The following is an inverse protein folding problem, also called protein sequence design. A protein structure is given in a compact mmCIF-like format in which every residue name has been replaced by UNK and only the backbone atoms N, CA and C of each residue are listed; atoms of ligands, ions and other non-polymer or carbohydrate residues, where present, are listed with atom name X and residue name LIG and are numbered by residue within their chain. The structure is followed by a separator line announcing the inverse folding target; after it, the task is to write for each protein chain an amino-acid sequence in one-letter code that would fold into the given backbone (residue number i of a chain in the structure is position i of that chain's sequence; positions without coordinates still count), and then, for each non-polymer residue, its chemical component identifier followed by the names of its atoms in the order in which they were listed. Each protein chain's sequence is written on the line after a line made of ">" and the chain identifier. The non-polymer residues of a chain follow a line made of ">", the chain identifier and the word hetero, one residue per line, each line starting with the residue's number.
data_IF_865416217386
#
_entry.id   IF_865416217386
#
_cell.length_a   1.000
_cell.length_b   1.000
_cell.length_c   1.000
_cell.angle_alpha   90.00
_cell.angle_beta   90.00
_cell.angle_gamma   90.00
#
_symmetry.space_group_name_H-M   'P 1'
#
loop_
_entity.id
_entity.type
_entity.pdbx_description
1 polymer ?
#
# COMPACT_ATOMS: atom_id res chain seq x y z
N UNK A 1 -32.16 -48.67 -22.75
CA UNK A 1 -31.19 -47.63 -22.31
C UNK A 1 -31.02 -47.27 -21.37
N UNK A 2 -29.54 -47.38 -20.50
CA UNK A 2 -29.16 -47.09 -19.77
C UNK A 2 -28.74 -45.89 -19.57
N UNK A 3 -28.87 -45.47 -18.46
CA UNK A 3 -28.94 -43.98 -17.64
C UNK A 3 -27.64 -43.69 -17.49
N UNK A 4 -26.92 -43.00 -17.78
CA UNK A 4 -25.45 -42.38 -17.57
C UNK A 4 -25.73 -41.68 -16.51
N UNK A 5 -25.13 -42.28 -15.46
CA UNK A 5 -24.77 -41.12 -14.26
C UNK A 5 -23.55 -40.57 -14.35
N UNK A 6 -23.48 -39.22 -14.29
CA UNK A 6 -22.72 -38.61 -14.19
C UNK A 6 -22.20 -38.30 -12.44
N UNK A 7 -21.21 -39.10 -12.40
CA UNK A 7 -20.53 -38.32 -10.81
C UNK A 7 -19.79 -37.07 -11.27
N UNK A 8 -20.20 -35.93 -10.52
CA UNK A 8 -19.82 -35.22 -9.86
C UNK A 8 -18.04 -34.86 -9.26
N UNK A 9 -17.19 -34.54 -9.73
CA UNK A 9 -15.72 -34.53 -8.88
C UNK A 9 -16.11 -33.78 -7.30
N UNK A 10 -15.78 -34.52 -6.56
CA UNK A 10 -15.67 -33.63 -5.42
C UNK A 10 -13.86 -32.72 -5.33
N UNK A 11 -14.52 -31.51 -5.36
CA UNK A 11 -13.75 -31.19 -5.01
C UNK A 11 -13.29 -31.06 -3.96
N UNK A 12 -12.01 -31.02 -3.76
CA UNK A 12 -11.16 -31.50 -2.00
C UNK A 12 -11.19 -29.93 -1.30
N UNK A 13 -11.73 -29.49 -0.56
CA UNK A 13 -11.72 -28.47 0.19
C UNK A 13 -10.64 -28.41 1.57
N UNK A 14 -9.59 -27.87 0.60
CA UNK A 14 -8.16 -27.49 1.65
C UNK A 14 -8.46 -26.93 3.03
N UNK A 15 -8.62 -27.44 3.86
CA UNK A 15 -8.87 -26.40 5.46
C UNK A 15 -8.23 -25.03 4.97
N UNK A 16 -9.35 -24.33 5.15
CA UNK A 16 -8.48 -23.08 4.69
C UNK A 16 -6.99 -22.28 6.56
N UNK A 17 -5.95 -22.73 5.63
CA UNK A 17 -4.97 -21.92 6.64
C UNK A 17 -5.46 -20.98 7.48
N UNK A 18 -5.27 -21.20 8.62
CA UNK A 18 -5.21 -20.12 9.68
C UNK A 18 -4.81 -18.91 9.22
N UNK A 19 -5.11 -17.69 9.40
CA UNK A 19 -4.48 -16.32 9.15
C UNK A 19 -3.32 -16.31 10.16
N UNK A 20 -1.99 -16.54 9.64
CA UNK A 20 -1.04 -15.90 10.29
C UNK A 20 -0.94 -14.80 10.59
N UNK A 21 -1.16 -14.78 12.09
CA UNK A 21 -0.91 -13.58 13.19
C UNK A 21 0.33 -13.11 12.79
N UNK A 22 0.27 -12.18 11.89
CA UNK A 22 1.59 -11.30 11.47
C UNK A 22 1.89 -10.20 13.06
N UNK A 23 3.00 -10.38 13.62
CA UNK A 23 3.29 -9.54 14.71
C UNK A 23 3.03 -8.05 14.42
N UNK A 24 2.09 -7.78 14.96
CA UNK A 24 2.10 -5.94 14.86
C UNK A 24 2.60 -5.25 14.57
N UNK A 25 3.10 -4.23 13.87
CA UNK A 25 4.37 -3.38 13.49
C UNK A 25 4.31 -2.50 14.75
N UNK A 26 5.26 -2.28 14.98
CA UNK A 26 5.39 -1.13 16.61
C UNK A 26 4.95 -0.04 15.81
N UNK A 27 3.95 0.75 17.22
CA UNK A 27 3.15 1.80 17.32
C UNK A 27 4.70 2.96 16.98
N UNK A 28 4.44 4.06 15.70
CA UNK A 28 5.43 5.19 15.07
C UNK A 28 5.39 5.80 16.75
N UNK A 29 6.44 6.63 17.26
CA UNK A 29 6.96 7.22 18.57
C UNK A 29 5.88 8.48 18.53
N UNK A 30 5.22 8.99 19.72
CA UNK A 30 4.75 10.44 19.14
C UNK A 30 5.62 11.59 19.67
N UNK A 31 6.93 11.22 19.81
CA UNK A 31 8.14 12.20 19.64
C UNK A 31 8.13 12.53 18.44
N UNK A 32 8.61 14.09 18.25
CA UNK A 32 9.12 15.21 17.06
C UNK A 32 9.80 14.00 16.69
N UNK A 33 10.16 13.71 15.20
CA UNK A 33 11.41 13.18 14.99
C UNK A 33 13.02 14.20 15.00
N UNK A 34 13.78 13.33 15.47
CA UNK A 34 15.17 14.37 15.11
C UNK A 34 15.66 14.58 13.91
N UNK A 35 14.97 14.08 12.95
CA UNK A 35 15.07 14.55 11.34
C UNK A 35 14.17 14.38 10.38
N UNK A 36 13.69 15.18 9.61
CA UNK A 36 13.04 14.99 8.51
C UNK A 36 13.43 15.05 7.28
N UNK A 37 13.06 14.09 6.26
CA UNK A 37 13.74 14.62 4.77
C UNK A 37 12.62 13.93 4.60
N UNK A 38 11.86 15.41 3.01
CA UNK A 38 11.02 15.30 2.28
C UNK A 38 11.09 14.77 1.03
N UNK A 39 10.77 13.59 0.94
CA UNK A 39 10.41 12.66 0.01
C UNK A 39 9.30 13.66 -1.37
N UNK A 40 9.12 14.70 -1.20
CA UNK A 40 8.35 15.08 -2.04
C UNK A 40 9.29 16.09 -2.87
N UNK A 41 10.40 16.74 -2.61
CA UNK A 41 11.10 17.30 -3.03
C UNK A 41 12.06 16.24 -3.74
N UNK A 42 12.89 16.73 -5.14
CA UNK A 42 14.01 16.29 -5.96
C UNK A 42 15.30 15.97 -5.29
N UNK A 43 15.87 16.81 -4.12
CA UNK A 43 17.17 16.12 -3.04
C UNK A 43 16.32 15.21 -2.00
N UNK A 44 15.26 15.48 -1.69
CA UNK A 44 14.76 14.38 -0.36
C UNK A 44 14.87 12.72 -1.30
N UNK A 45 13.95 12.98 -2.23
CA UNK A 45 14.04 11.77 -3.40
C UNK A 45 15.40 11.21 -3.90
N UNK A 46 16.14 12.29 -4.08
CA UNK A 46 18.18 11.80 -5.00
C UNK A 46 18.35 11.24 -3.48
N UNK A 47 18.39 11.58 -2.14
CA UNK A 47 19.04 10.90 -1.32
C UNK A 47 18.46 9.62 -0.60
N UNK A 48 17.58 9.27 -0.83
CA UNK A 48 17.40 8.00 -0.66
C UNK A 48 17.27 6.86 -2.00
N UNK A 49 17.40 7.60 -3.19
CA UNK A 49 17.25 7.08 -4.33
C UNK A 49 16.06 6.20 -5.00
N UNK A 50 15.17 7.42 -4.36
CA UNK A 50 13.34 7.15 -4.82
C UNK A 50 13.06 7.50 -6.45
N UNK A 51 12.72 6.53 -6.82
CA UNK A 51 12.14 6.53 -8.59
C UNK A 51 10.63 6.60 -7.74
N UNK A 52 9.55 7.35 -7.67
CA UNK A 52 7.78 7.68 -8.07
C UNK A 52 7.17 6.82 -9.15
N UNK A 53 6.87 5.99 -9.50
CA UNK A 53 6.15 5.73 -10.32
C UNK A 53 4.65 5.62 -10.07
N UNK A 54 3.54 5.59 -11.07
CA UNK A 54 2.24 5.74 -10.90
C UNK A 54 1.25 5.00 -12.59
N UNK A 55 0.88 4.39 -12.08
CA UNK A 55 -0.54 3.51 -12.67
C UNK A 55 -1.97 3.71 -12.19
N UNK A 56 -3.15 3.97 -13.02
CA UNK A 56 -4.26 3.83 -12.59
C UNK A 56 -4.47 2.27 -12.11
N UNK A 57 -5.43 2.03 -11.09
CA UNK A 57 -5.74 0.54 -10.84
C UNK A 57 -6.99 0.37 -11.43
N UNK A 58 -7.51 -0.74 -11.37
CA UNK A 58 -8.83 -1.02 -11.95
C UNK A 58 -9.26 -1.73 -10.73
N UNK A 59 -10.86 -1.76 -10.40
CA UNK A 59 -11.99 -2.91 -9.93
C UNK A 59 -12.20 -3.67 -10.86
N UNK A 60 -12.22 -4.54 -10.35
CA UNK A 60 -12.22 -5.74 -11.36
C UNK A 60 -13.16 -6.72 -10.82
N UNK A 61 -14.56 -6.94 -11.24
CA UNK A 61 -15.40 -7.52 -10.74
C UNK A 61 -15.28 -8.98 -10.24
N UNK A 62 -15.42 -9.73 -9.27
CA UNK A 62 -15.07 -11.10 -9.01
C UNK A 62 -15.73 -11.89 -7.97
N UNK A 63 -16.10 -13.21 -7.69
CA UNK A 63 -17.25 -13.97 -7.28
C UNK A 63 -16.63 -13.84 -5.69
N UNK A 64 -17.18 -13.13 -4.66
CA UNK A 64 -16.98 -12.97 -3.21
C UNK A 64 -16.40 -14.44 -2.95
N UNK A 65 -15.29 -14.85 -2.31
CA UNK A 65 -14.76 -15.81 -1.12
C UNK A 65 -15.25 -15.62 -0.21
N UNK A 66 -15.98 -16.88 0.37
CA UNK A 66 -16.64 -17.69 0.99
C UNK A 66 -18.46 -17.50 1.71
N UNK A 67 -18.73 -18.37 2.20
CA UNK A 67 -20.58 -18.35 2.58
C UNK A 67 -20.88 -17.19 3.30
N UNK A 68 -19.77 -16.08 3.54
CA UNK A 68 -20.18 -15.38 4.79
C UNK A 68 -21.36 -14.24 4.29
N UNK A 69 -21.68 -13.90 3.51
CA UNK A 69 -22.94 -13.08 2.56
C UNK A 69 -23.29 -13.70 1.28
N UNK A 70 -24.46 -14.64 1.48
CA UNK A 70 -24.92 -14.80 0.35
C UNK A 70 -25.95 -13.48 -0.62
N UNK A 71 -25.95 -13.02 0.17
CA UNK A 71 -26.66 -11.75 -0.60
C UNK A 71 -25.72 -10.79 -1.51
N UNK A 72 -24.36 -10.92 -0.83
CA UNK A 72 -23.32 -10.56 -2.00
C UNK A 72 -22.69 -11.49 -2.58
N UNK A 73 -22.87 -11.90 -3.56
CA UNK A 73 -22.09 -12.63 -4.41
C UNK A 73 -20.88 -12.43 -4.85
N UNK A 74 -20.76 -11.16 -5.52
CA UNK A 74 -20.04 -10.62 -5.93
C UNK A 74 -19.10 -9.56 -5.39
N UNK A 75 -17.85 -9.24 -5.25
CA UNK A 75 -16.29 -8.45 -4.67
C UNK A 75 -15.77 -8.26 -5.77
N UNK A 76 -14.77 -7.10 -5.55
CA UNK A 76 -13.79 -6.33 -7.02
C UNK A 76 -12.29 -6.84 -5.79
N UNK A 77 -11.92 -7.33 -7.71
CA UNK A 77 -10.34 -7.41 -7.33
C UNK A 77 -9.76 -5.62 -7.37
N UNK A 78 -8.50 -5.99 -7.18
CA UNK A 78 -7.95 -4.40 -7.47
C UNK A 78 -6.51 -4.76 -8.40
N UNK A 79 -6.36 -4.44 -9.87
CA UNK A 79 -5.52 -5.00 -10.49
C UNK A 79 -4.86 -3.57 -11.10
N UNK A 80 -3.38 -3.44 -11.28
CA UNK A 80 -2.79 -5.11 -11.20
C UNK A 80 -2.45 -4.72 -9.68
N UNK A 81 -1.61 -6.26 -9.19
CA UNK A 81 -1.75 -6.56 -8.20
C UNK A 81 0.21 -6.14 -7.73
N UNK A 82 -0.52 -4.78 -7.61
CA UNK A 82 1.38 -3.65 -7.49
C UNK A 82 1.86 -3.81 -5.79
N UNK A 83 0.86 -4.48 -5.21
CA UNK A 83 1.29 -4.29 -3.76
C UNK A 83 2.27 -5.85 -3.48
N UNK A 84 2.44 -6.95 -4.16
CA UNK A 84 3.42 -7.60 -4.61
C UNK A 84 4.69 -7.13 -4.05
N UNK A 85 5.44 -7.64 -3.47
CA UNK A 85 6.86 -8.14 -3.62
C UNK A 85 7.68 -8.50 -4.80
N UNK A 86 8.69 -7.47 -5.25
CA UNK A 86 9.07 -7.87 -6.32
C UNK A 86 8.40 -7.11 -7.41
N UNK A 87 7.09 -6.74 -7.48
CA UNK A 87 6.21 -6.18 -9.18
C UNK A 87 7.22 -5.65 -9.73
N UNK A 88 6.98 -6.14 -11.40
CA UNK A 88 7.63 -4.97 -12.24
C UNK A 88 6.68 -3.55 -12.54
N UNK A 89 7.12 -2.98 -12.52
CA UNK A 89 6.42 -1.63 -12.55
C UNK A 89 7.61 -0.70 -13.66
N UNK A 90 8.62 -1.35 -14.05
CA UNK A 90 9.40 -0.77 -15.22
C UNK A 90 8.82 -0.13 -16.57
N UNK A 91 7.65 -0.66 -17.06
CA UNK A 91 6.64 0.18 -17.84
C UNK A 91 5.92 1.30 -17.08
N UNK A 92 5.52 1.09 -15.90
CA UNK A 92 5.03 2.38 -15.75
C UNK A 92 5.29 4.01 -15.59
N UNK A 93 4.67 4.85 -15.18
CA UNK A 93 4.80 6.71 -15.66
C UNK A 93 6.09 6.66 -14.32
N UNK A 94 6.84 7.93 -15.18
CA UNK A 94 7.75 8.17 -14.18
C UNK A 94 7.15 9.60 -13.37
N UNK A 95 6.99 9.45 -12.36
CA UNK A 95 6.79 11.31 -12.00
C UNK A 95 7.66 11.61 -10.92
N UNK A 96 7.58 13.03 -11.66
CA UNK A 96 8.15 14.05 -10.08
C UNK A 96 7.95 13.71 -8.73
N UNK A 97 8.67 14.06 -7.77
CA UNK A 97 8.09 13.63 -5.95
C UNK A 97 7.43 14.75 -5.92
N UNK A 98 7.38 15.89 -6.47
CA UNK A 98 6.49 17.28 -6.45
C UNK A 98 5.36 17.01 -7.44
N UNK A 99 5.24 16.54 -7.86
CA UNK A 99 3.91 16.34 -8.89
C UNK A 99 3.06 15.30 -7.95
N UNK A 100 3.45 14.12 -7.38
CA UNK A 100 2.53 13.25 -6.53
C UNK A 100 1.16 13.82 -5.54
N UNK A 101 1.33 14.67 -5.11
CA UNK A 101 -0.21 15.73 -4.72
C UNK A 101 -0.85 16.66 -5.89
N UNK A 102 -0.37 16.40 -6.70
CA UNK A 102 -1.25 17.09 -8.08
C UNK A 102 -2.13 16.05 -9.24
N UNK A 103 -1.57 15.06 -8.47
CA UNK A 103 -3.08 13.53 -9.29
C UNK A 103 -4.10 13.23 -8.74
N UNK A 104 -5.00 14.56 -9.27
CA UNK A 104 -6.24 14.05 -8.65
C UNK A 104 -7.12 13.39 -10.48
N UNK A 105 -8.07 12.78 -10.05
CA UNK A 105 -8.53 12.31 -10.91
C UNK A 105 -9.88 14.04 -11.44
N UNK A 106 -10.24 13.20 -12.86
CA UNK A 106 -10.79 14.23 -13.79
C UNK A 106 -12.33 13.74 -13.18
N UNK A 107 -12.35 14.51 -11.65
CA UNK A 107 -14.20 15.06 -11.30
C UNK A 107 -14.80 13.73 -10.85
N UNK A 108 -14.33 12.65 -10.94
CA UNK A 108 -14.76 11.47 -10.01
C UNK A 108 -14.01 10.27 -9.09
N UNK A 109 -14.70 9.53 -8.33
CA UNK A 109 -13.53 8.71 -7.76
C UNK A 109 -12.63 8.08 -8.98
N UNK A 110 -11.03 8.03 -8.52
CA UNK A 110 -10.21 7.86 -9.43
C UNK A 110 -9.43 6.81 -8.19
N UNK A 111 -8.86 5.25 -9.02
CA UNK A 111 -8.01 4.53 -8.10
C UNK A 111 -6.74 4.47 -8.74
N UNK A 112 -5.56 4.57 -8.10
CA UNK A 112 -4.29 4.73 -8.39
C UNK A 112 -3.44 3.68 -7.37
N UNK A 113 -2.20 3.41 -8.35
CA UNK A 113 -0.96 2.45 -7.63
C UNK A 113 -0.08 3.69 -7.77
N UNK A 114 0.92 3.85 -6.17
CA UNK A 114 1.88 4.12 -6.57
C UNK A 114 2.65 3.59 -6.01
N UNK A 115 4.31 3.59 -6.71
CA UNK A 115 5.65 2.77 -6.40
C UNK A 115 6.90 3.54 -6.45
N UNK A 116 7.32 3.07 -5.15
CA UNK A 116 8.77 3.41 -5.06
C UNK A 116 9.64 2.39 -4.71
N UNK A 117 10.76 2.69 -4.50
CA UNK A 117 12.21 1.61 -4.12
C UNK A 117 12.64 2.64 -3.00
N UNK A 118 12.78 2.77 -1.92
CA UNK A 118 13.64 3.77 -1.02
C UNK A 118 14.81 2.82 -0.29
N UNK A 119 16.13 3.65 -0.75
CA UNK A 119 17.58 2.87 -0.63
C UNK A 119 18.22 3.92 0.84
N UNK A 120 18.16 3.07 2.18
CA UNK A 120 19.18 3.98 3.22
C UNK A 120 19.87 4.49 2.86
N UNK A 121 20.40 5.89 2.84
CA UNK A 121 21.73 6.53 2.66
C UNK A 121 22.57 6.38 3.81
N UNK A 122 24.06 6.07 3.63
CA UNK A 122 24.85 6.62 4.61
C UNK A 122 24.25 7.72 5.82
N UNK A 123 24.55 8.66 5.11
CA UNK A 123 24.29 10.13 5.04
C UNK A 123 22.67 10.66 4.76
N UNK A 124 21.51 10.49 5.44
CA UNK A 124 20.21 11.52 4.83
C UNK A 124 20.24 13.30 5.33
N UNK A 125 21.03 13.58 4.41
CA UNK A 125 21.09 15.26 4.06
C UNK A 125 21.42 15.44 5.66
N UNK A 126 22.26 15.15 5.65
CA UNK A 126 23.32 15.46 6.94
C UNK A 126 23.19 14.80 8.38
N UNK A 127 22.33 13.80 8.30
CA UNK A 127 22.22 12.95 9.43
C UNK A 127 22.18 11.60 9.49
N UNK A 128 23.30 10.70 10.05
CA UNK A 128 23.27 9.43 9.86
C UNK A 128 22.40 8.52 10.02
N UNK A 129 22.20 7.50 9.58
CA UNK A 129 20.97 6.78 9.67
C UNK A 129 21.46 4.99 10.25
N UNK A 130 22.96 4.80 10.64
CA UNK A 130 22.66 4.00 11.02
C UNK A 130 22.46 3.92 12.64
N UNK A 131 21.88 2.72 12.45
CA UNK A 131 20.98 2.61 14.16
C UNK A 131 19.49 3.57 14.22
N UNK A 132 19.40 3.99 13.55
CA UNK A 132 17.99 5.38 13.32
C UNK A 132 16.70 4.42 13.54
N UNK A 133 15.95 4.72 14.06
CA UNK A 133 14.70 4.26 13.35
C UNK A 133 14.05 5.03 12.27
N UNK A 134 13.51 4.35 11.20
CA UNK A 134 12.84 4.71 9.86
C UNK A 134 11.37 4.84 10.44
N UNK A 135 10.65 5.98 9.76
CA UNK A 135 9.17 6.50 9.88
C UNK A 135 9.34 6.55 9.12
N UNK A 136 8.31 6.03 7.84
CA UNK A 136 7.29 7.07 6.78
C UNK A 136 6.11 7.42 7.51
N UNK A 137 5.86 8.99 7.26
CA UNK A 137 4.94 10.15 7.10
C UNK A 137 4.08 9.84 5.62
N UNK A 138 3.40 9.49 5.32
CA UNK A 138 2.56 9.78 4.07
C UNK A 138 0.88 10.09 4.76
N UNK A 139 0.72 11.13 3.71
CA UNK A 139 -0.57 11.86 3.71
C UNK A 139 -0.95 11.65 2.24
N UNK A 140 -2.64 10.71 2.68
CA UNK A 140 -3.78 11.39 1.36
C UNK A 140 -5.04 11.28 1.24
N UNK A 141 -5.35 12.03 0.65
CA UNK A 141 -6.49 12.33 0.69
C UNK A 141 -8.09 11.06 0.40
N UNK A 142 -8.51 10.96 1.25
CA UNK A 142 -10.00 9.62 0.89
C UNK A 142 -9.71 8.73 1.73
N UNK A 143 -8.63 7.80 1.10
CA UNK A 143 -7.94 6.87 1.31
C UNK A 143 -6.96 5.72 0.99
N UNK A 144 -6.13 5.01 1.72
CA UNK A 144 -4.85 4.54 1.06
C UNK A 144 -4.70 3.66 1.88
N UNK A 145 -4.31 2.33 0.72
CA UNK A 145 -3.67 1.01 1.64
C UNK A 145 -2.13 1.22 1.70
N UNK A 146 -1.20 1.01 2.41
CA UNK A 146 0.43 1.26 2.36
C UNK A 146 0.94 -0.07 2.63
N UNK A 147 1.46 -0.55 1.42
CA UNK A 147 2.18 -1.62 1.51
C UNK A 147 3.51 -1.17 1.53
N UNK A 148 4.36 -2.31 2.96
CA UNK A 148 5.69 -2.22 2.86
C UNK A 148 6.51 -3.44 2.32
N UNK A 149 7.43 -3.79 1.50
CA UNK A 149 7.68 -5.02 1.36
C UNK A 149 6.84 -6.58 1.09
N UNK A 150 5.99 -5.69 0.14
CA UNK A 150 4.68 -6.67 -0.01
C UNK A 150 3.89 -7.49 1.10
N UNK A 151 3.87 -6.00 1.86
CA UNK A 151 2.99 -6.65 3.24
C UNK A 151 1.89 -5.47 4.02
N UNK A 152 1.01 -5.57 4.57
CA UNK A 152 0.27 -4.71 4.82
C UNK A 152 -0.23 -5.39 6.28
N UNK A 153 0.41 -4.97 7.16
CA UNK A 153 -0.72 -6.05 8.56
C UNK A 153 -1.99 -5.86 9.25
N UNK A 154 -2.65 -6.83 8.96
CA UNK A 154 -4.40 -6.74 9.13
C UNK A 154 -4.29 -7.53 10.94
N UNK A 155 -5.32 -7.16 11.71
CA UNK A 155 -5.91 -7.72 12.96
C UNK A 155 -7.09 -7.71 12.81
N UNK A 156 -7.71 -8.99 13.27
CA UNK A 156 -9.05 -9.37 13.08
C UNK A 156 -9.62 -8.16 14.00
N UNK A 157 -10.64 -7.48 13.45
CA UNK A 157 -11.56 -6.55 13.54
C UNK A 157 -10.86 -5.35 14.11
N UNK A 158 -9.64 -5.04 13.16
CA UNK A 158 -9.47 -4.09 13.14
C UNK A 158 -9.02 -3.26 11.87
N UNK A 159 -8.87 -2.02 11.51
CA UNK A 159 -7.97 -1.43 10.17
C UNK A 159 -6.52 -1.89 10.62
N UNK A 160 -6.41 -1.77 9.58
CA UNK A 160 -4.70 -1.82 9.40
C UNK A 160 -4.08 -0.51 9.85
N UNK A 161 -2.86 -0.46 10.81
CA UNK A 161 -2.44 0.88 11.12
C UNK A 161 -2.08 1.34 9.92
N UNK A 162 -1.63 0.74 8.66
CA UNK A 162 -1.54 0.88 7.25
C UNK A 162 -2.11 1.73 6.34
N UNK A 163 -3.44 1.61 6.97
CA UNK A 163 -4.52 2.03 6.21
C UNK A 163 -5.25 3.63 6.31
N UNK A 164 -4.97 4.59 5.52
CA UNK A 164 -5.75 5.93 5.96
C UNK A 164 -6.96 5.94 5.58
N UNK A 165 -7.51 6.33 6.01
CA UNK A 165 -9.11 6.93 5.79
C UNK A 165 -9.48 8.31 6.13
N UNK A 166 -10.09 9.10 5.53
CA UNK A 166 -10.71 10.65 5.09
C UNK A 166 -9.90 12.06 4.83
N UNK A 167 -10.20 13.20 4.75
CA UNK A 167 -9.32 14.03 4.39
C UNK A 167 -8.13 14.38 4.66
N UNK A 168 -7.60 14.74 3.98
CA UNK A 168 -6.19 14.99 4.00
C UNK A 168 -5.18 14.56 5.62
N UNK A 169 -5.56 13.02 5.54
CA UNK A 169 -5.33 12.33 6.50
C UNK A 169 -4.20 11.94 6.74
N UNK A 170 -2.84 11.83 7.72
CA UNK A 170 -1.67 11.50 7.52
C UNK A 170 -1.34 10.03 8.61
N UNK A 171 -0.78 9.57 8.24
CA UNK A 171 -0.34 8.41 9.38
C UNK A 171 0.89 8.42 8.77
N UNK A 172 2.08 7.97 9.85
CA UNK A 172 2.77 7.64 10.33
C UNK A 172 3.45 5.73 10.51
N UNK A 173 4.08 5.38 10.02
CA UNK A 173 4.33 4.16 9.37
C UNK A 173 6.11 3.87 9.95
N UNK A 174 6.28 2.79 11.00
CA UNK A 174 7.53 2.37 11.00
C UNK A 174 8.39 1.17 10.09
N UNK A 175 8.91 1.33 9.50
CA UNK A 175 9.61 0.95 8.55
C UNK A 175 10.76 -0.05 8.94
N UNK A 176 11.64 0.94 9.92
CA UNK A 176 12.19 -0.03 10.99
C UNK A 176 12.79 0.71 11.98
N UNK A 177 12.90 0.06 13.01
CA UNK A 177 13.21 0.00 14.41
C UNK A 177 14.78 0.35 14.31
N UNK A 178 15.32 -0.22 14.21
CA UNK A 178 16.80 0.21 13.54
C UNK A 178 17.46 0.00 12.29
N UNK A 179 17.84 1.15 11.53
CA UNK A 179 18.15 1.09 10.06
C UNK A 179 19.77 0.86 9.90
N UNK A 180 20.07 0.26 8.54
CA UNK A 180 21.44 0.39 8.04
C UNK A 180 21.67 0.66 6.89
N UNK A 181 22.58 1.37 6.86
CA UNK A 181 22.85 1.93 5.19
C UNK A 181 22.85 0.98 4.20
N UNK A 182 22.15 1.07 3.28
CA UNK A 182 21.81 0.16 2.38
C UNK A 182 20.49 -0.18 2.34
N UNK A 183 19.48 -0.55 3.31
CA UNK A 183 18.27 -1.07 3.60
C UNK A 183 17.88 -0.48 2.44
N UNK A 184 16.85 -1.36 2.14
CA UNK A 184 15.96 -0.98 0.63
C UNK A 184 14.49 -1.66 1.08
N UNK A 185 13.15 -0.49 0.99
CA UNK A 185 12.31 -0.84 1.46
C UNK A 185 11.14 -0.45 0.55
N UNK A 186 10.45 -1.50 -0.70
CA UNK A 186 9.64 -1.33 -1.54
C UNK A 186 8.29 -0.40 -1.16
N UNK A 187 7.95 0.40 -1.31
CA UNK A 187 6.69 0.68 -0.95
C UNK A 187 5.31 0.45 -2.18
N UNK A 188 4.22 0.68 -1.92
CA UNK A 188 3.18 0.28 -2.93
C UNK A 188 1.97 0.87 -1.98
N UNK A 189 1.37 2.15 -2.62
CA UNK A 189 0.74 3.18 -1.95
C UNK A 189 -0.53 2.53 -3.11
N UNK A 190 -1.78 1.97 -2.52
CA UNK A 190 -3.09 2.14 -3.38
C UNK A 190 -3.82 3.34 -2.98
N UNK A 191 -4.31 4.37 -3.84
CA UNK A 191 -5.05 5.07 -3.19
C UNK A 191 -6.47 5.56 -3.90
N UNK A 192 -7.14 5.89 -3.30
CA UNK A 192 -8.44 6.31 -4.33
C UNK A 192 -8.29 8.21 -3.17
N UNK A 193 -8.92 8.54 -4.72
CA UNK A 193 -9.52 9.92 -4.63
C UNK A 193 -10.78 10.16 -4.99
N UNK A 194 -11.30 10.45 -3.75
CA UNK A 194 -12.88 11.15 -4.24
C UNK A 194 -12.86 12.64 -4.64
N UNK A 195 -13.25 12.76 -5.57
CA UNK A 195 -13.62 14.72 -5.93
C UNK A 195 -14.61 15.37 -4.60
N UNK A 196 -14.32 15.79 -3.66
CA UNK A 196 -15.09 16.41 -2.36
C UNK A 196 -16.48 16.50 -3.49
N UNK A 197 -17.91 16.09 -3.19
CA UNK A 197 -18.59 16.82 -3.94
C UNK A 197 -18.92 17.85 -3.05
N UNK A 198 -18.67 19.02 -3.03
CA UNK A 198 -19.20 20.25 -2.92
C UNK A 198 -20.52 20.17 -2.69
N UNK A 199 -21.11 19.36 -1.67
CA UNK A 199 -22.74 20.03 -1.29
C UNK A 199 -22.54 21.13 -0.77
N UNK A 200 -23.02 21.97 -1.57
CA UNK A 200 -23.49 23.60 -1.71
C UNK A 200 -24.70 23.41 -0.41
#
# INVERSE_FOLDING_TARGET
>A
MPQSTRTRPTHSILPARPPLLTPHPPAAPLLPPLHVVDLMTAEGSAAFAATWRVREAKLVECPALGDAMPEFPTTYDIEPHAEERGFDDSDWTVVPAFDLGGRRGGGMVSFCWYRATLTVPVNALGFDTAGAMAVLRVNVDDYAEIWINGEMPRAAARPSPYTIQGFNMSHRIVLATETSPGDNFELAVFAINCDSLNLI
#
